data_IF_947788402126
#
_entry.id   IF_947788402126
#
_cell.length_a   1.000
_cell.length_b   1.000
_cell.length_c   1.000
_cell.angle_alpha   90.00
_cell.angle_beta   90.00
_cell.angle_gamma   90.00
#
_symmetry.space_group_name_H-M   'P 1'
#
loop_
_entity.id
_entity.type
_entity.pdbx_description
1 polymer ?
#
# COMPACT_ATOMS: atom_id res chain seq x y z
N UNK A 1 17.26 3.78 -10.22
CA UNK A 1 15.93 3.75 -9.14
C UNK A 1 16.76 5.22 -8.70
N UNK A 2 16.07 6.28 -8.33
CA UNK A 2 16.57 6.99 -7.10
C UNK A 2 15.66 6.60 -6.03
N UNK A 3 16.56 6.33 -5.11
CA UNK A 3 15.85 5.61 -3.96
C UNK A 3 15.89 6.93 -2.95
N UNK A 4 16.56 8.28 -3.00
CA UNK A 4 16.24 9.31 -2.10
C UNK A 4 14.84 9.90 -2.90
N UNK A 5 14.97 10.05 -4.13
CA UNK A 5 13.63 10.58 -4.55
C UNK A 5 12.03 10.19 -4.44
N UNK A 6 12.61 8.82 -4.26
CA UNK A 6 11.16 7.91 -3.57
C UNK A 6 10.70 8.04 -2.50
N UNK A 7 12.02 8.29 -1.21
CA UNK A 7 11.97 8.29 0.10
C UNK A 7 11.43 9.35 0.50
N UNK A 8 11.89 10.74 -0.68
CA UNK A 8 11.62 11.93 -0.26
C UNK A 8 9.89 12.07 -0.58
N UNK A 9 9.66 11.65 -1.24
CA UNK A 9 8.19 11.92 -1.65
C UNK A 9 7.21 10.87 -0.94
N UNK A 10 8.05 9.79 -0.47
CA UNK A 10 7.58 9.36 0.57
C UNK A 10 7.38 10.27 1.82
N UNK A 11 7.91 11.03 2.30
CA UNK A 11 7.89 11.82 3.64
C UNK A 11 6.83 12.47 3.24
N UNK A 12 6.99 13.07 2.09
CA UNK A 12 5.38 14.70 1.42
C UNK A 12 4.41 13.53 1.59
N UNK A 13 4.18 12.30 1.39
CA UNK A 13 2.76 11.46 1.65
C UNK A 13 2.80 11.44 3.36
N UNK A 14 3.86 11.29 4.09
CA UNK A 14 3.46 11.14 5.66
C UNK A 14 2.82 12.42 6.22
N UNK A 15 3.57 13.87 5.87
CA UNK A 15 3.14 14.67 6.01
C UNK A 15 1.39 14.69 5.60
N UNK A 16 1.22 14.61 4.47
CA UNK A 16 0.19 15.01 4.25
C UNK A 16 -1.29 14.21 4.81
N UNK A 17 -0.61 12.96 5.03
CA UNK A 17 -1.44 11.95 5.84
C UNK A 17 -1.63 11.96 7.48
N UNK A 18 -0.66 13.27 7.51
CA UNK A 18 -0.21 13.17 9.36
C UNK A 18 0.21 12.01 10.08
N UNK A 19 0.48 10.74 9.27
CA UNK A 19 0.70 9.53 10.08
C UNK A 19 2.25 8.91 9.22
N UNK A 20 2.88 7.99 10.07
CA UNK A 20 4.10 7.09 9.31
C UNK A 20 3.62 6.66 8.74
N UNK A 21 3.94 5.90 7.37
CA UNK A 21 4.04 4.90 6.70
C UNK A 21 4.93 3.94 7.63
N UNK A 22 4.58 2.55 7.13
CA UNK A 22 5.70 1.26 7.61
C UNK A 22 6.89 1.39 7.22
N UNK A 23 7.73 0.93 8.21
CA UNK A 23 9.88 0.94 7.50
C UNK A 23 9.75 0.31 6.32
N UNK A 24 9.27 -1.21 6.59
CA UNK A 24 9.58 -1.98 5.63
C UNK A 24 8.71 -1.76 4.15
N UNK A 25 7.10 -1.53 4.15
CA UNK A 25 6.84 -0.54 3.14
C UNK A 25 7.69 0.71 2.23
N UNK A 26 8.32 1.39 3.31
CA UNK A 26 8.87 2.67 2.69
C UNK A 26 10.19 1.91 2.19
N UNK A 27 10.84 0.92 2.58
CA UNK A 27 12.09 0.39 1.73
C UNK A 27 11.60 -0.41 0.59
N UNK A 28 10.73 -1.39 0.52
CA UNK A 28 10.46 -2.18 -0.86
C UNK A 28 9.68 -0.87 -1.52
N UNK A 29 8.89 -0.01 -1.34
CA UNK A 29 8.88 0.82 -3.01
C UNK A 29 10.29 1.68 -3.45
N UNK A 30 11.17 2.08 -2.27
CA UNK A 30 12.59 2.68 -2.27
C UNK A 30 13.07 1.57 -3.24
N UNK A 31 13.23 0.58 -3.31
CA UNK A 31 14.20 -0.56 -3.52
C UNK A 31 13.93 -1.10 -4.04
N UNK A 32 12.67 -1.52 -4.57
CA UNK A 32 12.22 -2.91 -5.33
C UNK A 32 11.26 -1.49 -6.71
N UNK A 33 9.61 -1.26 -6.51
CA UNK A 33 9.19 -0.63 -7.61
C UNK A 33 9.77 0.74 -8.06
N UNK A 34 10.88 1.16 -6.77
CA UNK A 34 11.00 2.72 -7.49
C UNK A 34 10.11 3.73 -8.18
N UNK A 35 10.71 3.93 -9.43
CA UNK A 35 9.15 4.97 -10.42
C UNK A 35 8.59 4.32 -11.49
N UNK A 36 8.89 2.63 -11.01
CA UNK A 36 8.24 1.94 -12.22
C UNK A 36 6.42 2.14 -12.35
N UNK A 37 5.93 2.39 -13.59
CA UNK A 37 4.49 2.59 -13.40
C UNK A 37 3.63 1.29 -13.86
N UNK A 38 4.42 -0.29 -13.63
CA UNK A 38 3.85 -1.31 -13.58
C UNK A 38 5.00 -2.00 -12.42
N UNK A 39 4.33 -2.70 -11.39
CA UNK A 39 5.09 -3.34 -10.20
C UNK A 39 4.30 -4.78 -9.95
N UNK A 40 4.29 -5.53 -10.17
CA UNK A 40 3.80 -6.72 -10.23
C UNK A 40 4.91 -8.10 -9.04
N UNK A 41 3.69 -8.81 -8.38
CA UNK A 41 4.46 -9.28 -7.23
C UNK A 41 3.02 -10.65 -7.90
N UNK A 42 3.38 -11.80 -7.36
CA UNK A 42 2.34 -13.17 -7.35
C UNK A 42 2.22 -13.09 -5.38
N UNK A 43 1.12 -12.80 -5.44
CA UNK A 43 0.95 -13.39 -3.48
C UNK A 43 1.51 -14.83 -3.23
N UNK A 44 1.13 -15.36 -2.04
CA UNK A 44 1.24 -16.67 -2.16
C UNK A 44 -0.42 -17.65 -2.50
N UNK A 45 -1.62 -17.05 -3.16
CA UNK A 45 -2.29 -17.93 -3.61
C UNK A 45 -2.19 -17.97 -5.55
N UNK A 46 -0.90 -17.08 -5.46
CA UNK A 46 -0.75 -17.34 -7.43
C UNK A 46 -1.51 -15.88 -7.99
N UNK A 47 -2.32 -15.52 -7.22
CA UNK A 47 -2.58 -14.10 -8.02
C UNK A 47 -1.47 -12.94 -7.73
N UNK A 48 -1.94 -12.31 -9.17
CA UNK A 48 -1.34 -10.80 -9.62
C UNK A 48 -1.84 -10.02 -8.97
N UNK A 49 -1.25 -8.99 -7.74
CA UNK A 49 -1.19 -8.03 -7.49
C UNK A 49 -0.15 -6.93 -7.26
N UNK A 50 -0.74 -5.91 -8.18
CA UNK A 50 -0.03 -4.45 -8.72
C UNK A 50 0.19 -3.94 -7.46
N UNK A 51 1.33 -3.44 -7.07
CA UNK A 51 1.77 -2.51 -6.39
C UNK A 51 2.07 -1.44 -6.92
N UNK A 52 1.49 0.01 -6.38
CA UNK A 52 1.53 1.08 -6.70
C UNK A 52 2.69 2.04 -6.98
N UNK A 53 3.53 2.61 -7.32
CA UNK A 53 4.51 3.59 -7.17
C UNK A 53 4.02 5.02 -6.47
N UNK A 54 4.86 5.79 -5.97
CA UNK A 54 4.66 6.61 -4.62
C UNK A 54 4.17 8.13 -5.49
N UNK A 55 3.32 8.26 -6.86
CA UNK A 55 2.49 8.64 -7.46
C UNK A 55 0.74 8.15 -7.43
N UNK A 56 1.22 6.86 -7.65
CA UNK A 56 -0.25 6.42 -8.13
C UNK A 56 -1.24 6.45 -6.88
N UNK A 57 0.20 5.49 -5.86
CA UNK A 57 -0.74 5.22 -4.77
C UNK A 57 -1.45 6.40 -3.55
N UNK A 58 -1.20 7.61 -3.77
CA UNK A 58 -1.69 8.66 -3.41
C UNK A 58 -2.90 9.52 -4.61
N UNK A 59 -2.73 8.90 -5.54
CA UNK A 59 -3.55 9.24 -6.15
C UNK A 59 -5.02 8.33 -5.88
N UNK A 60 -4.54 6.99 -6.24
CA UNK A 60 -5.67 5.60 -5.81
C UNK A 60 -6.23 5.94 -4.50
N UNK A 61 -5.79 6.28 -3.42
CA UNK A 61 -6.25 6.60 -1.67
C UNK A 61 -7.20 7.79 -2.11
N UNK A 62 -6.69 8.77 -3.00
CA UNK A 62 -7.91 10.02 -3.25
C UNK A 62 -9.11 9.36 -4.29
N UNK A 63 -9.06 8.19 -5.03
CA UNK A 63 -9.96 8.31 -6.04
C UNK A 63 -11.03 7.35 -4.76
N UNK A 64 -10.72 6.33 -4.31
CA UNK A 64 -11.35 5.53 -3.34
C UNK A 64 -12.01 6.37 -1.74
N UNK A 65 -10.81 7.16 -1.67
CA UNK A 65 -11.68 8.02 -0.71
C UNK A 65 -11.35 7.47 1.12
N UNK A 66 -9.99 6.75 0.47
CA UNK A 66 -9.62 5.77 1.65
C UNK A 66 -9.44 6.46 3.09
N UNK A 67 -8.86 7.67 3.41
CA UNK A 67 -8.89 8.33 4.51
C UNK A 67 -9.87 8.74 4.90
N UNK A 68 -11.08 9.22 4.08
CA UNK A 68 -12.44 9.28 4.93
C UNK A 68 -13.31 8.55 5.49
N UNK A 69 -13.31 7.27 5.01
CA UNK A 69 -13.99 5.78 5.35
C UNK A 69 -12.88 5.24 6.42
N UNK A 70 -11.78 4.91 6.14
CA UNK A 70 -11.00 4.18 6.71
C UNK A 70 -9.81 5.15 7.34
N UNK A 71 -9.79 5.72 7.99
CA UNK A 71 -8.52 6.77 8.06
C UNK A 71 -7.19 5.96 8.77
N UNK A 72 -7.63 4.78 8.80
CA UNK A 72 -6.26 4.07 9.74
C UNK A 72 -5.43 3.24 8.64
N UNK A 73 -5.76 3.35 7.76
CA UNK A 73 -5.27 2.40 6.50
C UNK A 73 -4.68 3.23 5.08
N UNK A 74 -4.43 2.36 4.80
CA UNK A 74 -3.34 2.90 3.35
C UNK A 74 -3.95 2.18 2.44
N UNK A 75 -4.06 1.90 0.86
CA UNK A 75 -4.30 1.47 -0.39
C UNK A 75 -2.90 1.35 -0.82
N UNK A 76 -2.67 0.29 -1.19
CA UNK A 76 -0.98 0.01 -1.39
C UNK A 76 -0.82 -0.22 -2.99
N UNK A 77 -1.81 -1.37 -3.45
CA UNK A 77 -2.25 -2.28 -4.67
C UNK A 77 -3.31 -2.73 -5.18
N UNK A 78 -3.67 -3.19 -5.77
CA UNK A 78 -4.71 -4.04 -6.05
C UNK A 78 -4.49 -5.52 -7.02
N UNK A 79 -5.58 -6.15 -6.91
CA UNK A 79 -5.99 -7.27 -8.06
C UNK A 79 -7.18 -7.19 -8.47
N UNK A 80 -7.44 -7.01 -9.38
CA UNK A 80 -9.14 -6.25 -9.97
C UNK A 80 -9.70 -5.78 -8.80
N UNK A 81 -10.63 -5.98 -8.19
CA UNK A 81 -11.65 -5.29 -7.42
C UNK A 81 -10.92 -5.48 -5.94
N UNK A 82 -9.58 -6.50 -5.50
CA UNK A 82 -9.82 -6.21 -4.14
C UNK A 82 -8.50 -5.82 -4.26
N UNK A 83 -8.69 -4.68 -3.44
CA UNK A 83 -7.16 -3.88 -2.58
C UNK A 83 -6.43 -4.16 -1.41
N UNK A 84 -4.95 -3.89 -1.76
CA UNK A 84 -4.06 -4.33 -0.83
C UNK A 84 -3.82 -3.20 0.19
N UNK A 85 -3.77 -3.16 1.56
CA UNK A 85 -3.49 -2.00 2.33
C UNK A 85 -2.52 -2.43 3.53
N UNK A 86 -1.90 -1.51 3.57
CA UNK A 86 -1.45 -1.19 4.99
C UNK A 86 -1.95 -0.15 6.23
N UNK A 87 -1.56 -0.73 7.60
CA UNK A 87 -1.81 -0.01 8.59
C UNK A 87 -1.23 0.66 8.96
N UNK A 88 -1.90 2.49 10.08
CA UNK A 88 -0.97 3.22 9.58
C UNK A 88 -0.65 4.02 11.36
N UNK A 89 -1.31 3.19 12.64
CA UNK A 89 -1.76 3.18 13.99
C UNK A 89 -0.99 2.29 14.60
N UNK A 90 0.09 1.68 14.62
CA UNK A 90 0.74 0.56 15.05
C UNK A 90 1.91 0.40 14.83
N UNK A 91 2.60 1.23 13.53
CA UNK A 91 3.91 1.08 13.20
C UNK A 91 4.21 -0.60 12.37
N UNK A 92 3.20 -1.39 12.70
CA UNK A 92 3.19 -2.78 11.70
C UNK A 92 3.56 -2.41 10.23
N UNK A 93 3.97 -3.47 9.70
CA UNK A 93 4.46 -3.58 8.40
C UNK A 93 3.40 -4.68 7.72
N UNK A 94 2.18 -5.21 8.77
CA UNK A 94 1.20 -6.05 7.70
C UNK A 94 0.47 -5.48 6.97
N UNK A 95 0.41 -6.44 5.50
CA UNK A 95 -0.62 -6.03 4.58
C UNK A 95 -2.01 -7.02 4.73
N UNK A 96 -3.08 -5.97 4.73
CA UNK A 96 -4.20 -6.29 4.61
C UNK A 96 -4.97 -6.46 3.11
N UNK A 97 -6.01 -7.04 3.05
CA UNK A 97 -7.18 -6.75 1.78
C UNK A 97 -8.31 -6.77 1.79
N UNK A 98 -9.12 -5.85 1.44
CA UNK A 98 -10.29 -6.04 1.10
C UNK A 98 -11.19 -5.43 -0.50
N UNK A 99 -12.51 -6.19 -0.52
CA UNK A 99 -12.99 -5.69 -1.51
C UNK A 99 -13.40 -4.29 -1.43
N UNK A 100 -12.55 -3.73 -2.82
CA UNK A 100 -12.63 -2.06 -2.87
C UNK A 100 -14.18 -1.79 -2.90
N UNK A 101 -15.21 -2.55 -3.30
CA UNK A 101 -17.01 -2.07 -3.50
C UNK A 101 -16.93 -2.41 -1.78
N UNK A 102 -16.40 -2.87 -0.29
CA UNK A 102 -16.59 -3.10 0.89
C UNK A 102 -16.13 -2.56 1.73
N UNK A 103 -15.40 -1.32 1.26
CA UNK A 103 -14.75 -0.06 2.29
C UNK A 103 -15.25 0.19 3.27
N UNK A 104 -15.36 0.58 4.46
CA UNK A 104 -16.15 1.34 5.13
C UNK A 104 -17.21 0.43 5.94
N UNK A 105 -17.53 -0.68 5.04
CA UNK A 105 -18.61 -1.65 5.75
C UNK A 105 -18.11 -3.11 6.06
N UNK A 106 -17.02 -3.48 5.69
CA UNK A 106 -16.41 -4.60 6.38
C UNK A 106 -14.74 -4.28 7.10
N UNK A 107 -14.94 -5.30 7.59
CA UNK A 107 -13.13 -5.56 8.57
C UNK A 107 -12.58 -6.17 7.27
N UNK A 108 -11.01 -5.57 7.02
CA UNK A 108 -10.45 -6.08 6.56
C UNK A 108 -9.64 -7.31 6.92
N UNK A 109 -9.26 -8.24 5.91
CA UNK A 109 -8.40 -9.39 6.21
C UNK A 109 -7.12 -9.36 6.41
N UNK A 110 -6.50 -9.67 7.16
CA UNK A 110 -4.66 -9.63 7.32
C UNK A 110 -4.25 -10.88 6.07
N UNK A 111 -3.06 -10.59 5.14
CA UNK A 111 -2.74 -11.35 3.94
C UNK A 111 -0.46 -11.49 4.36
N UNK A 112 -0.50 -10.81 5.42
CA UNK A 112 1.14 -10.81 5.20
C UNK A 112 1.43 -10.13 6.85
N UNK A 113 2.69 -10.76 6.82
CA UNK A 113 3.85 -9.81 7.97
C UNK A 113 4.26 -8.63 7.23
N UNK A 114 4.25 -8.93 6.71
CA UNK A 114 4.85 -7.71 5.10
C UNK A 114 4.66 -7.68 3.97
N UNK A 115 5.23 -6.65 3.35
CA UNK A 115 4.98 -6.71 1.89
C UNK A 115 6.46 -7.63 0.98
N UNK A 116 7.23 -7.72 1.64
CA UNK A 116 8.00 -9.21 1.02
C UNK A 116 7.25 -10.41 1.33
N UNK A 117 6.85 -10.89 2.56
CA UNK A 117 5.81 -11.87 2.82
C UNK A 117 4.47 -11.93 1.84
N UNK A 118 3.92 -10.96 1.41
CA UNK A 118 3.11 -11.06 0.38
C UNK A 118 3.07 -11.58 -0.54
N UNK A 119 4.47 -11.77 -1.34
CA UNK A 119 4.85 -12.64 -2.39
C UNK A 119 4.89 -14.07 -2.09
N UNK A 120 4.93 -14.91 -2.98
CA UNK A 120 5.35 -16.15 -3.37
C UNK A 120 6.93 -15.97 -3.56
#
# INVERSE_FOLDING_TARGET
MNKIKVMKKLADIEKILGKELPIVYKKFLSEEVGEKEAYEIRNTRGDLVYIYNYHDVIERNKTYTIQDVEPNYFLIGQDGDIGYFIYLDDKNDKIYSLDLGAIGSLDMDEEAKDIYNLRA
#
